data_IF_827247130720
#
_entry.id   IF_827247130720
#
_cell.length_a   1.000
_cell.length_b   1.000
_cell.length_c   1.000
_cell.angle_alpha   90.00
_cell.angle_beta   90.00
_cell.angle_gamma   90.00
#
_symmetry.space_group_name_H-M   'P 1'
#
loop_
_entity.id
_entity.type
_entity.pdbx_description
1 polymer ?
#
# COMPACT_ATOMS: atom_id res chain seq x y z
N UNK A 1 -7.92 -19.33 31.70
CA UNK A 1 -8.04 -19.06 29.85
C UNK A 1 -7.07 -19.62 29.62
N UNK A 2 -6.00 -19.22 29.34
CA UNK A 2 -4.48 -19.84 28.50
C UNK A 2 -4.22 -21.41 28.95
N UNK A 3 -4.65 -21.80 29.85
CA UNK A 3 -4.23 -23.53 30.43
C UNK A 3 -5.24 -24.10 30.04
N UNK A 4 -6.53 -23.32 29.09
CA UNK A 4 -7.65 -24.18 28.78
C UNK A 4 -7.61 -24.27 27.01
N UNK A 5 -6.83 -22.74 26.86
CA UNK A 5 -6.54 -23.11 25.36
C UNK A 5 -5.39 -23.79 24.96
N UNK A 6 -4.54 -24.27 25.87
CA UNK A 6 -3.57 -25.23 25.67
C UNK A 6 -3.58 -26.55 25.26
N UNK A 7 -4.57 -26.64 26.27
CA UNK A 7 -5.47 -28.17 26.76
C UNK A 7 -6.22 -28.37 24.64
N UNK A 8 -6.82 -27.66 24.02
CA UNK A 8 -7.24 -27.34 22.97
C UNK A 8 -6.03 -27.62 21.96
N UNK A 9 -4.73 -27.37 22.08
CA UNK A 9 -3.94 -27.92 21.21
C UNK A 9 -3.19 -28.91 21.27
N UNK A 10 -3.33 -30.24 22.10
CA UNK A 10 -2.71 -31.53 21.81
C UNK A 10 -3.47 -32.39 21.32
N UNK A 11 -3.17 -33.08 20.47
CA UNK A 11 -4.03 -33.91 19.44
C UNK A 11 -4.94 -34.96 20.58
N UNK A 12 -4.57 -35.03 21.57
CA UNK A 12 -5.66 -36.46 22.52
C UNK A 12 -6.58 -35.51 23.08
N UNK A 13 -6.31 -34.65 23.36
CA UNK A 13 -7.26 -33.38 24.48
C UNK A 13 -8.27 -32.86 23.32
N UNK A 14 -8.11 -32.63 22.00
CA UNK A 14 -8.38 -31.71 21.29
C UNK A 14 -10.35 -32.26 21.40
N UNK A 15 -10.56 -33.05 21.02
CA UNK A 15 -11.74 -33.88 20.69
C UNK A 15 -12.79 -33.72 22.14
N UNK A 16 -12.09 -34.19 23.63
CA UNK A 16 -12.64 -33.64 25.08
C UNK A 16 -12.88 -32.43 24.70
N UNK A 17 -11.91 -31.49 24.76
CA UNK A 17 -12.45 -30.11 25.25
C UNK A 17 -13.28 -29.06 24.52
N UNK A 18 -13.48 -30.32 22.70
CA UNK A 18 -14.60 -29.69 21.95
C UNK A 18 -16.00 -30.19 22.77
N UNK A 19 -16.17 -31.09 23.43
CA UNK A 19 -16.91 -31.86 24.19
C UNK A 19 -17.36 -31.24 25.33
N UNK A 20 -16.48 -30.65 26.01
CA UNK A 20 -16.71 -30.04 27.36
C UNK A 20 -17.46 -28.64 27.26
N UNK A 21 -16.33 -27.78 26.63
CA UNK A 21 -16.26 -26.51 26.13
C UNK A 21 -16.83 -25.81 24.38
N UNK A 22 -17.13 -26.94 23.48
CA UNK A 22 -17.32 -26.53 22.68
C UNK A 22 -19.17 -25.44 22.14
N UNK A 23 -19.49 -26.02 23.07
CA UNK A 23 -21.63 -25.51 23.35
C UNK A 23 -21.29 -23.51 23.73
N UNK A 24 -20.01 -23.26 24.81
CA UNK A 24 -19.70 -21.69 24.65
C UNK A 24 -18.85 -21.50 23.24
N UNK A 25 -19.12 -22.16 22.39
CA UNK A 25 -18.40 -21.77 21.22
C UNK A 25 -19.13 -21.27 20.33
N UNK A 26 -20.56 -21.68 20.39
CA UNK A 26 -21.43 -21.71 19.54
C UNK A 26 -22.03 -19.58 19.21
N UNK A 27 -21.77 -19.02 20.11
CA UNK A 27 -21.56 -17.83 20.27
C UNK A 27 -20.63 -17.12 19.71
N UNK A 28 -19.79 -17.99 19.26
CA UNK A 28 -18.55 -17.73 18.61
C UNK A 28 -19.05 -17.57 16.93
N UNK A 29 -19.43 -18.98 16.72
CA UNK A 29 -19.88 -19.01 15.47
C UNK A 29 -20.97 -18.24 15.06
N UNK A 30 -22.04 -17.84 15.83
CA UNK A 30 -23.24 -17.08 15.64
C UNK A 30 -22.31 -15.91 15.00
N UNK A 31 -21.24 -15.15 15.49
CA UNK A 31 -20.41 -14.18 15.18
C UNK A 31 -20.07 -14.09 13.53
N UNK A 32 -19.61 -15.80 13.20
CA UNK A 32 -18.97 -15.56 11.78
C UNK A 32 -20.63 -15.75 10.43
N UNK A 33 -21.74 -15.79 11.51
CA UNK A 33 -22.96 -15.27 10.28
C UNK A 33 -23.31 -14.52 10.11
N UNK A 34 -22.77 -13.24 11.29
CA UNK A 34 -23.12 -11.59 10.91
C UNK A 34 -21.99 -11.18 11.00
N UNK A 35 -20.81 -11.19 10.32
CA UNK A 35 -19.33 -10.24 10.66
C UNK A 35 -19.42 -9.28 10.79
N UNK A 36 -19.11 -8.37 11.63
CA UNK A 36 -19.10 -6.92 12.72
C UNK A 36 -18.25 -6.04 11.57
N UNK A 37 -19.40 -5.02 12.04
CA UNK A 37 -19.27 -3.54 10.79
C UNK A 37 -17.96 -2.53 12.02
N UNK A 38 -17.06 -3.67 12.50
CA UNK A 38 -15.54 -2.53 13.27
C UNK A 38 -14.93 -2.85 12.48
N UNK A 39 -14.36 -1.81 12.66
CA UNK A 39 -12.97 -0.77 11.60
C UNK A 39 -11.86 -1.88 12.31
N UNK A 40 -10.65 -1.67 11.44
CA UNK A 40 -9.33 -2.54 11.57
C UNK A 40 -8.72 -2.35 13.06
N UNK A 41 -8.41 -3.64 12.90
CA UNK A 41 -7.67 -3.64 14.21
C UNK A 41 -6.28 -3.03 14.04
N UNK A 42 -5.66 -2.30 14.90
CA UNK A 42 -4.29 -1.99 14.41
C UNK A 42 -3.16 -3.18 14.70
N UNK A 43 -2.38 -3.82 13.80
CA UNK A 43 -1.33 -4.30 13.42
C UNK A 43 -0.20 -4.13 14.73
N UNK A 44 -0.01 -3.29 15.20
CA UNK A 44 1.07 -2.62 16.13
C UNK A 44 0.72 -2.47 17.80
N UNK A 45 -0.55 -3.20 18.10
CA UNK A 45 -0.91 -3.60 19.07
C UNK A 45 -1.66 -5.03 19.35
N UNK A 46 -0.92 -5.57 18.51
CA UNK A 46 -0.61 -7.26 18.90
C UNK A 46 0.45 -7.64 19.84
N UNK A 47 -0.35 -8.12 20.84
CA UNK A 47 0.31 -8.71 22.02
C UNK A 47 0.78 -7.71 23.34
N UNK A 48 0.19 -6.46 22.85
CA UNK A 48 0.24 -5.03 23.55
C UNK A 48 -0.97 -5.28 24.69
N UNK A 49 -1.01 -5.32 25.75
CA UNK A 49 -2.12 -4.82 27.03
C UNK A 49 -2.77 -3.66 26.65
N UNK A 50 -3.80 -3.46 26.80
CA UNK A 50 -4.74 -2.34 26.39
C UNK A 50 -4.38 -1.03 27.39
N UNK A 51 -4.26 -1.47 28.74
CA UNK A 51 -3.12 -0.23 29.30
C UNK A 51 -2.30 0.66 28.78
N UNK A 52 -1.48 -0.06 27.93
CA UNK A 52 -0.58 0.26 27.20
C UNK A 52 -0.71 0.96 26.08
N UNK A 53 -1.70 0.63 25.59
CA UNK A 53 -1.38 1.22 23.96
C UNK A 53 -1.75 2.63 23.87
N UNK A 54 -1.92 3.50 24.86
CA UNK A 54 -1.85 4.71 24.70
C UNK A 54 -0.31 5.24 24.78
N UNK A 55 0.30 4.51 25.52
CA UNK A 55 1.67 4.59 25.84
C UNK A 55 2.90 4.32 24.78
N UNK A 56 2.79 3.45 24.70
CA UNK A 56 3.57 2.77 23.57
C UNK A 56 3.29 3.39 22.26
N UNK A 57 4.52 4.11 20.97
CA UNK A 57 4.37 4.70 19.81
C UNK A 57 5.62 4.16 19.08
N UNK A 58 5.61 3.41 17.78
CA UNK A 58 6.89 2.95 17.62
C UNK A 58 7.64 4.04 17.43
N UNK A 59 9.03 3.87 17.47
CA UNK A 59 10.22 4.74 17.35
C UNK A 59 11.07 4.41 16.45
N UNK A 60 12.53 5.18 16.10
CA UNK A 60 13.45 4.64 15.81
C UNK A 60 14.23 4.47 16.70
N UNK A 61 14.97 3.05 16.43
CA UNK A 61 15.79 2.84 17.72
C UNK A 61 17.51 2.56 16.84
N UNK A 62 18.28 3.07 18.01
CA UNK A 62 19.88 2.24 17.49
C UNK A 62 20.54 3.85 16.14
N UNK A 63 19.78 4.98 16.30
CA UNK A 63 20.40 5.61 15.41
C UNK A 63 20.89 6.75 16.46
N UNK A 64 22.15 7.79 16.49
CA UNK A 64 22.62 8.59 17.41
C UNK A 64 21.88 10.18 16.27
N UNK A 65 21.71 11.24 16.93
CA UNK A 65 21.16 12.16 16.54
C UNK A 65 21.83 12.94 14.79
N UNK A 66 22.59 12.70 14.80
CA UNK A 66 23.48 13.02 13.38
C UNK A 66 23.44 11.88 12.20
N UNK A 67 22.68 10.77 12.58
CA UNK A 67 22.36 9.77 11.87
C UNK A 67 20.53 10.02 11.68
N UNK A 68 19.92 10.60 12.57
CA UNK A 68 18.40 10.65 12.72
C UNK A 68 18.56 11.91 11.37
N UNK A 69 19.26 13.17 11.35
CA UNK A 69 19.07 14.44 10.94
C UNK A 69 19.82 13.96 9.40
N UNK A 70 20.67 12.86 9.10
CA UNK A 70 20.46 12.40 7.88
C UNK A 70 19.70 11.51 7.32
N UNK A 71 18.74 11.05 7.77
CA UNK A 71 17.68 9.94 7.50
C UNK A 71 16.52 11.34 7.15
N UNK A 72 16.70 12.04 8.42
CA UNK A 72 15.17 13.47 7.62
C UNK A 72 15.64 13.51 6.54
N UNK A 73 16.87 14.22 6.49
CA UNK A 73 17.41 15.25 5.14
C UNK A 73 17.02 14.02 4.13
N UNK A 74 17.59 13.29 4.08
CA UNK A 74 17.18 12.17 2.56
C UNK A 74 16.02 12.08 2.46
N UNK A 75 15.01 12.12 3.09
CA UNK A 75 13.46 11.39 3.26
C UNK A 75 12.96 12.50 2.40
N UNK A 76 13.11 13.94 3.62
CA UNK A 76 12.41 15.08 2.75
C UNK A 76 12.84 15.48 1.20
N UNK A 77 14.34 15.36 0.96
CA UNK A 77 14.84 15.37 -0.21
C UNK A 77 13.93 14.25 -1.32
N UNK A 78 13.79 13.25 -0.76
CA UNK A 78 13.43 11.84 -1.74
C UNK A 78 11.93 12.47 -2.11
N UNK A 79 10.98 13.18 -1.40
CA UNK A 79 9.67 13.54 -1.32
C UNK A 79 9.38 14.74 -2.04
N UNK A 80 10.74 15.42 -2.46
CA UNK A 80 10.30 16.69 -3.09
C UNK A 80 10.22 17.70 -2.06
N UNK A 81 10.08 17.34 -0.92
CA UNK A 81 9.92 18.26 0.33
C UNK A 81 11.08 19.32 1.31
N UNK A 82 12.04 19.24 0.70
CA UNK A 82 13.03 20.24 0.64
C UNK A 82 13.15 21.50 0.37
N UNK A 83 11.90 22.17 -0.63
CA UNK A 83 11.75 23.52 -1.06
C UNK A 83 10.86 24.10 -0.87
N UNK A 84 10.18 23.58 0.47
CA UNK A 84 8.84 24.19 1.04
C UNK A 84 7.96 23.01 2.13
N UNK A 85 7.40 23.39 2.51
CA UNK A 85 6.48 22.59 3.19
C UNK A 85 4.89 23.38 3.94
N UNK A 86 4.22 23.09 4.03
CA UNK A 86 2.46 23.24 4.08
C UNK A 86 2.73 23.35 5.52
N UNK A 87 1.65 24.39 6.46
CA UNK A 87 1.52 23.91 7.89
C UNK A 87 1.07 22.50 8.22
N UNK A 88 0.26 22.21 7.89
CA UNK A 88 -0.01 21.04 7.99
C UNK A 88 0.79 19.91 6.77
N UNK A 89 1.57 18.54 6.88
CA UNK A 89 1.83 17.65 6.10
C UNK A 89 1.42 16.37 6.80
N UNK A 90 0.73 15.61 5.65
CA UNK A 90 0.30 14.00 5.77
C UNK A 90 1.12 13.26 5.14
N UNK A 91 1.75 12.44 6.06
CA UNK A 91 2.80 10.89 5.98
C UNK A 91 0.97 10.05 5.55
N UNK A 92 0.63 9.60 4.60
CA UNK A 92 0.05 8.67 4.89
C UNK A 92 0.42 6.78 4.13
N UNK A 93 0.53 5.78 5.30
CA UNK A 93 0.66 5.04 4.90
C UNK A 93 -0.26 4.06 3.95
N UNK A 94 -0.57 2.98 3.78
CA UNK A 94 -1.59 2.03 3.36
C UNK A 94 -0.87 0.80 4.00
N UNK A 95 -2.61 0.24 4.25
CA UNK A 95 -3.00 -0.97 4.51
C UNK A 95 -4.12 -1.50 4.32
N UNK A 96 -4.75 -2.71 4.30
CA UNK A 96 -5.77 -3.85 3.94
C UNK A 96 -6.56 -4.03 5.40
N UNK A 97 -7.42 -4.17 5.26
CA UNK A 97 -8.64 -5.17 6.49
C UNK A 97 -8.91 -6.51 5.97
N UNK A 98 -8.95 -7.28 6.42
CA UNK A 98 -9.29 -9.16 5.85
C UNK A 98 -9.42 -9.70 7.15
N UNK A 99 -10.63 -10.50 7.37
CA UNK A 99 -10.54 -11.89 8.12
C UNK A 99 -10.18 -12.99 7.50
N UNK A 100 -9.66 -13.75 8.61
CA UNK A 100 -9.41 -15.36 7.87
C UNK A 100 -8.55 -15.47 6.38
N UNK A 101 -7.44 -14.96 6.74
CA UNK A 101 -7.17 -14.54 5.23
C UNK A 101 -5.46 -15.12 4.86
N UNK A 102 -4.96 -16.32 4.53
CA UNK A 102 -4.02 -16.52 4.40
C UNK A 102 -3.38 -15.94 3.37
N UNK A 103 -3.34 -15.17 2.60
CA UNK A 103 -3.03 -14.38 1.69
C UNK A 103 -3.33 -12.54 1.99
N UNK A 104 -3.34 -11.98 3.42
CA UNK A 104 -3.34 -11.04 3.62
C UNK A 104 -2.84 -9.75 3.54
N UNK A 105 -1.43 -10.71 3.32
CA UNK A 105 0.11 -9.97 3.18
C UNK A 105 0.17 -9.43 2.09
N UNK A 106 -0.55 -9.49 1.00
CA UNK A 106 -0.65 -9.41 -0.54
C UNK A 106 -1.63 -8.15 -0.17
N UNK A 107 -2.45 -7.99 0.17
CA UNK A 107 -3.10 -7.01 0.01
C UNK A 107 -2.77 -5.77 0.86
N UNK A 108 -1.89 -5.78 1.75
CA UNK A 108 -0.92 -4.76 2.33
C UNK A 108 0.00 -4.13 1.32
N UNK A 109 1.19 -3.40 2.03
CA UNK A 109 1.77 -2.66 1.41
C UNK A 109 3.08 -3.61 0.87
N UNK A 110 3.03 -3.82 -0.42
CA UNK A 110 4.99 -4.39 -0.89
C UNK A 110 5.71 -4.01 -0.80
N UNK A 111 5.76 -2.41 -1.17
CA UNK A 111 7.17 -1.70 -0.31
C UNK A 111 7.35 -2.01 1.07
N UNK A 112 5.96 -1.99 2.06
CA UNK A 112 6.72 -2.64 3.57
C UNK A 112 6.65 -4.58 4.02
N UNK A 113 6.70 -4.72 2.44
CA UNK A 113 7.15 -6.41 2.37
C UNK A 113 5.97 -6.94 2.85
N UNK A 114 4.77 -6.64 2.65
CA UNK A 114 3.62 -7.23 2.89
C UNK A 114 2.91 -6.78 4.06
N UNK A 115 3.34 -5.49 4.72
CA UNK A 115 3.02 -4.49 5.76
C UNK A 115 2.20 -3.93 6.06
N UNK A 116 1.52 -3.56 6.68
CA UNK A 116 0.95 -1.85 6.64
C UNK A 116 1.74 -1.06 7.03
N UNK A 117 1.59 0.43 6.44
CA UNK A 117 2.74 1.56 5.99
C UNK A 117 2.46 2.32 7.58
N UNK A 118 1.42 1.78 8.57
CA UNK A 118 1.39 2.81 9.98
C UNK A 118 2.30 2.79 10.70
N UNK A 119 3.65 1.71 10.68
CA UNK A 119 4.40 1.65 11.85
C UNK A 119 5.67 3.14 11.01
N UNK A 120 5.65 2.80 9.92
CA UNK A 120 6.89 3.69 8.72
C UNK A 120 6.26 5.00 9.22
N UNK A 121 4.81 5.71 8.86
CA UNK A 121 4.49 7.03 9.02
C UNK A 121 4.80 7.74 9.96
N UNK A 122 3.90 6.93 11.62
CA UNK A 122 4.28 7.27 12.37
C UNK A 122 5.59 7.44 13.23
N UNK A 123 6.37 6.63 13.03
CA UNK A 123 8.25 6.69 12.85
C UNK A 123 8.54 7.94 12.04
N UNK A 124 8.32 7.75 11.34
CA UNK A 124 8.64 9.71 10.15
C UNK A 124 7.88 10.64 11.06
N UNK A 125 6.72 10.73 10.87
CA UNK A 125 6.18 11.81 11.82
C UNK A 125 6.46 12.56 13.04
N UNK A 126 6.99 11.69 13.69
CA UNK A 126 7.85 11.73 15.21
C UNK A 126 9.40 12.36 14.87
N UNK A 127 9.82 11.25 13.54
CA UNK A 127 11.06 12.13 13.56
C UNK A 127 11.20 13.20 13.32
N UNK A 128 10.41 13.58 12.37
CA UNK A 128 10.33 15.43 11.57
C UNK A 128 9.81 15.93 12.36
N UNK A 129 9.10 16.18 13.35
CA UNK A 129 8.64 16.82 14.06
C UNK A 129 9.59 17.33 15.63
N UNK A 130 10.38 16.42 15.59
CA UNK A 130 11.19 16.29 16.91
C UNK A 130 12.57 17.00 16.85
N UNK A 131 12.11 18.48 17.50
CA UNK A 131 13.13 19.73 17.86
C UNK A 131 14.76 19.84 17.46
N UNK A 132 15.26 18.40 17.98
CA UNK A 132 16.53 18.66 17.70
C UNK A 132 17.48 18.06 16.03
N UNK A 133 15.64 17.08 15.71
CA UNK A 133 16.33 16.72 13.88
C UNK A 133 15.96 18.19 13.36
N UNK A 134 15.19 18.55 13.67
CA UNK A 134 14.95 20.47 12.69
C UNK A 134 15.90 21.00 13.32
N UNK A 135 16.55 21.09 14.16
CA UNK A 135 17.71 22.51 14.76
C UNK A 135 18.65 22.02 13.78
N UNK A 136 19.25 20.71 13.49
CA UNK A 136 20.46 19.48 12.76
C UNK A 136 19.91 20.03 11.34
N UNK A 137 18.63 19.67 10.69
CA UNK A 137 17.96 20.12 9.42
C UNK A 137 18.30 21.46 9.28
N UNK A 138 18.17 22.76 9.86
CA UNK A 138 18.09 23.76 9.96
C UNK A 138 19.61 24.30 9.27
N UNK A 139 20.38 23.15 10.26
CA UNK A 139 22.63 23.63 10.51
C UNK A 139 22.74 23.32 9.10
N UNK A 140 21.85 22.38 7.86
CA UNK A 140 22.08 21.42 6.66
C UNK A 140 21.32 22.91 5.52
N UNK A 141 21.12 23.67 6.09
CA UNK A 141 19.83 24.53 4.88
C UNK A 141 18.53 24.07 4.58
N UNK A 142 18.30 22.73 5.62
CA UNK A 142 17.06 22.48 5.28
C UNK A 142 15.80 23.29 6.73
N UNK A 143 15.32 24.13 6.13
CA UNK A 143 14.77 24.76 6.96
C UNK A 143 13.04 24.50 6.88
N UNK A 144 12.40 23.70 7.80
CA UNK A 144 11.23 23.83 8.09
C UNK A 144 10.24 24.77 8.63
N UNK A 145 9.50 25.48 8.06
CA UNK A 145 8.54 26.08 8.83
C UNK A 145 7.97 26.02 10.33
N UNK A 146 8.67 26.85 11.28
CA UNK A 146 7.86 26.14 12.37
C UNK A 146 6.88 25.85 13.11
N UNK A 147 5.72 26.29 12.28
CA UNK A 147 4.42 25.56 12.71
C UNK A 147 4.23 24.46 11.87
N UNK A 148 5.09 24.54 11.02
CA UNK A 148 4.99 22.42 10.00
C UNK A 148 4.76 21.61 10.91
N UNK A 149 3.75 21.16 10.88
CA UNK A 149 3.54 19.59 11.88
C UNK A 149 3.27 18.54 10.44
N UNK A 150 4.30 17.47 10.92
CA UNK A 150 4.01 15.84 10.37
C UNK A 150 2.85 15.02 11.06
N UNK A 151 1.74 14.74 10.12
CA UNK A 151 0.84 13.72 10.75
C UNK A 151 0.54 12.81 10.05
N UNK A 152 1.19 11.86 10.79
CA UNK A 152 0.50 10.04 10.21
C UNK A 152 -0.42 10.13 10.38
N UNK A 153 -1.01 9.02 9.26
CA UNK A 153 -1.88 8.45 8.94
C UNK A 153 -2.37 7.29 8.10
N UNK A 154 -3.22 6.50 8.23
CA UNK A 154 -3.33 5.58 7.56
C UNK A 154 -4.49 5.20 6.65
N UNK A 155 -4.35 5.55 5.43
CA UNK A 155 -5.72 4.33 4.37
C UNK A 155 -5.95 2.76 3.85
N UNK A 156 -7.44 2.72 4.64
CA UNK A 156 -7.04 1.23 5.00
C UNK A 156 -8.18 0.95 3.97
N UNK A 157 -7.54 0.39 2.51
CA UNK A 157 -7.56 -0.17 1.22
C UNK A 157 -8.88 -0.96 0.97
N UNK A 158 -9.33 -1.49 1.94
CA UNK A 158 -10.56 -2.24 1.95
C UNK A 158 -12.07 -1.60 2.21
N UNK A 159 -11.72 -0.50 2.98
CA UNK A 159 -12.91 0.57 3.18
C UNK A 159 -13.06 1.99 2.95
N UNK A 160 -11.74 2.28 2.68
CA UNK A 160 -11.01 3.60 2.36
C UNK A 160 -11.58 4.46 3.36
N UNK A 161 -11.63 4.17 4.66
CA UNK A 161 -11.45 5.02 6.02
C UNK A 161 -9.66 5.44 6.31
N UNK A 162 -9.91 6.75 6.86
CA UNK A 162 -8.69 7.42 7.41
C UNK A 162 -8.42 6.59 8.60
N UNK A 163 -7.30 6.47 9.06
CA UNK A 163 -7.13 6.33 10.48
C UNK A 163 -6.12 6.94 11.08
N UNK A 164 -5.92 8.23 11.96
CA UNK A 164 -5.59 9.00 12.31
C UNK A 164 -4.68 9.13 12.92
N UNK A 165 -3.61 9.40 13.27
CA UNK A 165 -2.29 8.83 14.47
C UNK A 165 -2.04 10.00 15.65
N UNK A 166 -1.44 9.65 17.09
CA UNK A 166 -1.04 10.58 17.93
C UNK A 166 -1.34 11.99 17.56
N UNK A 167 -2.80 12.23 17.76
CA UNK A 167 -3.29 13.56 18.11
C UNK A 167 -3.20 14.14 18.85
N UNK A 168 -3.31 13.06 19.65
CA UNK A 168 -2.69 13.94 21.05
C UNK A 168 -1.56 14.59 21.55
N UNK A 169 -0.37 14.08 20.94
CA UNK A 169 0.56 14.82 20.79
C UNK A 169 0.45 16.14 20.10
N UNK A 170 -0.69 16.22 19.45
CA UNK A 170 -0.37 17.57 18.27
C UNK A 170 -1.06 18.95 19.23
N UNK A 171 -0.51 19.79 18.82
CA UNK A 171 -1.20 21.07 19.53
C UNK A 171 -2.36 21.65 18.91
N UNK A 172 -3.02 22.05 20.30
CA UNK A 172 -4.44 22.04 20.25
C UNK A 172 -4.86 23.10 18.50
N UNK A 173 -4.21 23.99 18.75
CA UNK A 173 -4.14 24.92 16.90
C UNK A 173 -3.88 23.72 15.80
N UNK A 174 -3.09 22.86 15.99
CA UNK A 174 -2.99 21.77 14.73
C UNK A 174 -3.71 20.41 14.30
N UNK A 175 -4.80 20.41 15.80
CA UNK A 175 -5.83 19.63 16.15
C UNK A 175 -7.06 20.33 15.24
N UNK A 176 -7.00 21.49 15.47
CA UNK A 176 -8.27 22.73 15.39
C UNK A 176 -7.90 22.65 13.51
N UNK A 177 -6.66 22.72 13.05
CA UNK A 177 -6.46 22.94 11.55
C UNK A 177 -6.87 21.67 10.88
N UNK A 178 -6.75 20.35 11.30
CA UNK A 178 -6.94 19.09 11.15
C UNK A 178 -8.41 18.49 11.07
N UNK A 179 -9.48 19.84 11.40
CA UNK A 179 -10.87 19.41 11.07
C UNK A 179 -11.88 19.51 9.61
N UNK A 180 -11.17 20.24 8.71
CA UNK A 180 -11.92 20.79 7.31
C UNK A 180 -10.64 19.74 6.45
N UNK A 181 -9.67 19.00 6.97
CA UNK A 181 -9.08 18.09 6.32
C UNK A 181 -9.43 16.73 6.44
N UNK A 182 -9.83 16.58 7.89
CA UNK A 182 -10.25 14.84 8.03
C UNK A 182 -11.80 14.99 6.90
N UNK A 183 -12.81 16.33 6.80
CA UNK A 183 -13.99 16.20 6.46
C UNK A 183 -13.86 16.33 4.79
N UNK A 184 -12.90 16.67 4.27
CA UNK A 184 -12.37 16.24 2.70
C UNK A 184 -11.67 15.11 2.58
N UNK A 185 -11.27 14.49 3.29
CA UNK A 185 -10.92 13.04 3.29
C UNK A 185 -11.94 12.13 3.01
N UNK A 186 -12.80 12.31 4.12
CA UNK A 186 -14.01 11.72 4.30
C UNK A 186 -15.20 11.52 3.21
N UNK A 187 -14.89 12.75 2.57
CA UNK A 187 -15.97 13.26 1.19
C UNK A 187 -15.13 12.42 0.69
N UNK A 188 -13.95 12.48 0.19
CA UNK A 188 -12.71 11.61 -0.99
C UNK A 188 -13.16 10.37 -1.02
N UNK A 189 -13.56 9.83 0.46
CA UNK A 189 -13.40 8.39 0.51
C UNK A 189 -14.88 7.87 0.47
N UNK A 190 -15.82 8.60 0.43
CA UNK A 190 -16.96 8.16 0.08
C UNK A 190 -17.09 7.87 -1.03
N UNK A 191 -16.27 8.86 -1.89
CA UNK A 191 -16.51 9.34 -3.66
C UNK A 191 -15.59 7.81 -3.75
N UNK A 192 -14.84 7.62 -3.65
CA UNK A 192 -13.99 6.59 -3.78
C UNK A 192 -14.39 5.13 -3.43
N UNK A 193 -15.30 5.27 -2.45
CA UNK A 193 -16.23 3.98 -2.30
C UNK A 193 -17.27 3.43 -3.14
N UNK A 194 -17.99 4.81 -4.14
CA UNK A 194 -19.32 5.17 -5.15
C UNK A 194 -18.39 4.17 -6.32
N UNK A 195 -17.08 4.52 -6.64
CA UNK A 195 -16.58 3.87 -7.90
C UNK A 195 -16.12 2.97 -7.80
N UNK A 196 -15.40 2.36 -6.48
CA UNK A 196 -15.40 1.09 -6.41
C UNK A 196 -16.39 -0.23 -6.81
N UNK A 197 -17.86 0.47 -5.61
CA UNK A 197 -18.90 -0.53 -5.24
C UNK A 197 -19.47 -1.23 -6.32
N UNK A 198 -19.62 -1.43 -7.79
CA UNK A 198 -19.92 -1.81 -8.96
C UNK A 198 -18.92 -3.10 -9.02
N UNK A 199 -17.63 -2.81 -8.82
CA UNK A 199 -16.71 -3.71 -8.96
C UNK A 199 -16.37 -4.71 -8.04
N UNK A 200 -17.26 -4.56 -6.55
CA UNK A 200 -16.93 -5.55 -5.77
C UNK A 200 -18.87 -6.33 -5.59
N UNK A 201 -19.43 -6.27 -6.62
CA UNK A 201 -20.88 -6.12 -6.60
C UNK A 201 -21.79 -5.36 -5.79
N UNK A 202 -21.61 -4.39 -5.00
CA UNK A 202 -22.49 -3.66 -4.28
C UNK A 202 -23.27 -2.17 -5.12
N UNK A 203 -23.96 -1.64 -4.76
CA UNK A 203 -25.12 -0.43 -4.94
C UNK A 203 -23.83 0.61 -4.77
N UNK A 204 -23.64 1.69 -5.58
CA UNK A 204 -22.73 2.44 -5.63
C UNK A 204 -23.72 3.91 -4.64
N UNK A 205 -25.51 3.27 -5.21
CA UNK A 205 -26.34 4.30 -4.50
C UNK A 205 -26.94 4.42 -3.07
N UNK A 206 -26.28 3.17 -2.56
CA UNK A 206 -26.42 2.95 -0.75
C UNK A 206 -26.19 4.54 0.17
N UNK A 207 -26.58 4.86 0.89
CA UNK A 207 -26.19 6.08 1.84
C UNK A 207 -24.55 5.98 2.17
N UNK A 208 -23.90 6.60 2.49
CA UNK A 208 -22.99 6.63 3.06
C UNK A 208 -22.75 5.78 3.82
N UNK A 209 -23.02 6.14 5.18
CA UNK A 209 -23.14 5.09 6.62
C UNK A 209 -23.34 3.50 5.97
N UNK A 210 -24.19 3.32 5.15
CA UNK A 210 -24.67 2.19 4.82
C UNK A 210 -23.59 1.26 4.45
N UNK A 211 -23.24 1.55 2.99
CA UNK A 211 -21.84 1.56 1.91
C UNK A 211 -20.66 1.19 3.21
N UNK A 212 -20.03 2.33 3.78
CA UNK A 212 -19.45 2.08 4.49
C UNK A 212 -19.16 0.82 5.52
N UNK A 213 -20.62 0.87 6.14
CA UNK A 213 -21.24 -0.48 6.78
C UNK A 213 -20.97 -1.91 6.19
N UNK A 214 -21.05 -1.89 5.01
CA UNK A 214 -21.51 -2.90 3.95
C UNK A 214 -19.65 -3.48 4.07
N UNK A 215 -18.88 -2.42 3.64
CA UNK A 215 -17.46 -2.40 3.10
C UNK A 215 -16.87 -3.39 4.30
N UNK A 216 -17.16 -2.89 5.76
CA UNK A 216 -16.69 -2.98 7.19
C UNK A 216 -17.08 -4.71 7.59
N UNK A 217 -18.07 -5.23 6.78
CA UNK A 217 -18.95 -6.29 7.23
C UNK A 217 -17.75 -7.08 6.12
N UNK A 218 -17.65 -6.62 4.95
CA UNK A 218 -17.52 -7.57 3.74
C UNK A 218 -15.63 -7.64 4.31
N UNK A 219 -15.24 -7.20 4.65
CA UNK A 219 -13.90 -6.73 5.27
C UNK A 219 -13.57 -7.39 6.38
N UNK A 220 -14.46 -8.09 7.61
CA UNK A 220 -14.64 -8.80 8.58
C UNK A 220 -15.56 -9.89 8.56
N UNK A 221 -15.89 -10.49 7.70
CA UNK A 221 -16.10 -11.62 6.92
C UNK A 221 -15.02 -12.43 6.73
N UNK A 222 -15.09 -13.64 7.41
CA UNK A 222 -13.91 -14.74 7.32
C UNK A 222 -14.40 -15.83 6.29
N UNK A 223 -15.21 -16.19 5.32
CA UNK A 223 -16.02 -16.81 4.46
C UNK A 223 -15.68 -15.50 2.87
N UNK A 224 -15.14 -14.01 3.36
CA UNK A 224 -15.23 -13.42 1.96
C UNK A 224 -13.77 -13.69 1.41
N UNK A 225 -13.73 -14.07 0.00
CA UNK A 225 -12.43 -14.50 -0.94
C UNK A 225 -11.59 -13.31 -1.07
N UNK A 226 -12.74 -12.54 -1.24
CA UNK A 226 -12.15 -10.82 -1.92
C UNK A 226 -12.82 -9.77 -1.17
N UNK A 227 -11.94 -9.62 -0.16
CA UNK A 227 -12.48 -8.44 0.83
C UNK A 227 -12.03 -7.29 -0.08
N UNK A 228 -11.70 -7.26 -1.04
CA UNK A 228 -10.89 -5.91 -1.96
C UNK A 228 -10.08 -7.21 -3.08
N UNK A 229 -9.75 -5.69 -4.22
CA UNK A 229 -9.18 -6.58 -5.52
C UNK A 229 -7.28 -5.94 -5.30
N UNK A 230 -7.01 -5.77 -4.40
CA UNK A 230 -5.43 -5.29 -4.42
C UNK A 230 -5.44 -4.11 -5.11
N UNK A 231 -4.14 -4.62 -6.11
CA UNK A 231 -3.62 -3.90 -6.76
C UNK A 231 -4.05 -5.23 -8.81
N UNK A 232 -4.84 -5.84 -8.57
CA UNK A 232 -5.68 -6.07 -9.83
C UNK A 232 -5.73 -5.17 -10.96
N UNK A 233 -5.53 -5.45 -12.26
CA UNK A 233 -5.65 -4.18 -13.28
C UNK A 233 -4.54 -3.30 -13.15
N UNK A 234 -3.38 -3.21 -12.60
CA UNK A 234 -2.46 -2.32 -12.38
C UNK A 234 -1.95 -2.40 -14.05
N UNK A 235 -1.62 -1.23 -14.62
CA UNK A 235 -1.04 -0.72 -16.01
C UNK A 235 -0.37 -0.15 -16.20
N UNK A 236 0.01 1.31 -15.36
CA UNK A 236 0.81 1.82 -15.34
C UNK A 236 1.52 2.52 -13.97
N UNK A 237 2.38 2.89 -14.58
CA UNK A 237 3.62 4.31 -13.22
C UNK A 237 4.19 5.13 -13.91
N UNK A 238 3.39 6.58 -13.64
CA UNK A 238 4.09 7.54 -13.79
C UNK A 238 4.57 8.03 -13.09
N UNK A 239 5.83 9.02 -13.37
CA UNK A 239 6.86 9.59 -12.82
C UNK A 239 6.87 11.04 -13.29
N UNK A 240 6.22 11.52 -12.99
CA UNK A 240 5.46 13.21 -13.60
C UNK A 240 5.49 14.07 -12.64
N UNK A 241 5.66 15.66 -13.02
CA UNK A 241 4.34 16.59 -12.06
C UNK A 241 3.27 16.15 -11.72
N UNK A 242 2.59 16.41 -10.51
CA UNK A 242 1.45 16.29 -10.54
C UNK A 242 -0.03 16.82 -11.69
N UNK A 243 0.30 17.93 -12.06
CA UNK A 243 -0.19 18.61 -13.79
C UNK A 243 -0.52 17.93 -14.80
N UNK A 244 0.47 17.08 -14.74
CA UNK A 244 0.40 15.58 -16.32
C UNK A 244 -0.73 14.90 -16.31
N UNK A 245 -1.07 14.42 -14.59
CA UNK A 245 -2.13 13.90 -14.11
C UNK A 245 -3.29 14.18 -14.07
N UNK A 246 -3.70 15.74 -14.02
CA UNK A 246 -4.33 16.19 -12.98
C UNK A 246 -5.64 16.26 -14.07
N UNK A 247 -6.78 16.02 -13.46
CA UNK A 247 -8.62 15.90 -14.33
C UNK A 247 -8.41 14.36 -15.32
N UNK A 248 -7.38 13.84 -15.78
CA UNK A 248 -7.07 11.90 -15.82
C UNK A 248 -7.60 10.90 -15.25
N UNK A 249 -8.37 10.42 -16.24
CA UNK A 249 -9.39 9.27 -15.35
C UNK A 249 -8.68 8.10 -15.83
N UNK A 250 -7.59 7.62 -14.12
CA UNK A 250 -7.04 6.58 -14.60
C UNK A 250 -7.34 5.35 -13.73
N UNK A 251 -8.84 5.04 -14.03
CA UNK A 251 -9.11 4.06 -13.40
C UNK A 251 -8.96 3.07 -11.98
N UNK A 252 -7.97 4.18 -11.38
CA UNK A 252 -6.92 3.32 -10.29
C UNK A 252 -5.93 2.00 -10.56
N UNK A 253 -5.32 2.16 -12.15
CA UNK A 253 -4.58 1.48 -13.04
C UNK A 253 -2.84 2.15 -12.71
N UNK A 254 -2.76 3.12 -12.05
CA UNK A 254 -1.93 3.93 -12.29
C UNK A 254 -1.23 4.22 -10.75
N UNK A 255 0.55 3.86 -10.70
CA UNK A 255 1.22 4.60 -9.35
C UNK A 255 1.43 5.77 -10.07
N UNK A 256 1.65 7.18 -9.29
CA UNK A 256 1.86 8.22 -9.34
C UNK A 256 2.59 8.46 -8.29
N UNK A 257 4.30 9.00 -9.46
CA UNK A 257 5.33 9.53 -7.97
C UNK A 257 4.93 11.58 -8.69
N UNK A 258 5.24 12.02 -8.32
CA UNK A 258 5.84 13.65 -8.38
C UNK A 258 6.54 13.37 -8.31
N UNK A 259 6.97 14.15 -9.74
CA UNK A 259 8.87 14.27 -10.21
C UNK A 259 8.61 15.31 -10.72
N UNK A 260 9.83 16.41 -10.89
CA UNK A 260 9.73 17.82 -11.31
C UNK A 260 11.39 17.77 -12.23
N UNK A 261 11.47 17.32 -13.82
CA UNK A 261 12.89 17.73 -13.87
C UNK A 261 13.67 18.64 -14.41
N UNK A 262 13.25 19.49 -13.93
CA UNK A 262 14.03 21.20 -13.12
C UNK A 262 14.53 20.81 -12.36
N UNK A 263 13.72 20.79 -10.92
CA UNK A 263 14.37 20.59 -9.63
C UNK A 263 15.41 19.49 -9.65
N UNK A 264 15.65 18.60 -10.22
CA UNK A 264 17.04 17.44 -10.37
C UNK A 264 17.60 17.30 -11.78
N UNK A 265 18.73 18.54 -11.60
CA UNK A 265 19.71 18.79 -12.90
C UNK A 265 20.73 17.32 -12.46
N UNK A 266 21.01 16.78 -11.50
CA UNK A 266 21.69 15.57 -11.57
C UNK A 266 21.40 14.62 -11.84
N UNK A 267 19.59 14.51 -12.41
CA UNK A 267 19.07 13.77 -12.38
C UNK A 267 19.45 12.72 -11.35
N UNK A 268 19.40 13.11 -9.61
CA UNK A 268 19.92 12.04 -8.44
C UNK A 268 18.31 11.39 -8.01
N UNK A 269 17.39 12.11 -7.98
CA UNK A 269 16.34 11.90 -7.82
C UNK A 269 15.63 10.61 -8.93
N UNK A 270 15.69 11.33 -9.83
CA UNK A 270 15.45 10.28 -11.34
C UNK A 270 15.90 9.35 -10.77
N UNK A 271 16.95 8.73 -10.27
CA UNK A 271 17.91 7.85 -10.49
C UNK A 271 17.37 7.20 -9.23
N UNK A 272 16.67 7.82 -8.06
CA UNK A 272 16.25 6.90 -7.13
C UNK A 272 14.82 6.29 -7.56
N UNK A 273 14.15 7.25 -8.23
CA UNK A 273 12.45 6.89 -8.77
C UNK A 273 12.77 5.63 -9.41
N UNK A 274 13.34 5.57 -10.31
CA UNK A 274 13.72 4.52 -11.27
C UNK A 274 14.95 3.32 -10.73
N UNK A 275 15.26 3.16 -9.85
CA UNK A 275 15.80 2.21 -9.36
C UNK A 275 15.47 1.69 -7.89
N UNK A 276 14.35 2.53 -7.10
CA UNK A 276 13.37 2.03 -6.09
C UNK A 276 12.13 1.62 -6.09
N UNK A 277 11.01 2.69 -6.67
CA UNK A 277 9.89 2.59 -7.01
C UNK A 277 9.15 2.27 -8.43
N UNK A 278 10.11 2.20 -9.43
CA UNK A 278 9.71 1.28 -10.62
C UNK A 278 9.97 -0.10 -10.42
N UNK A 279 11.45 -0.32 -9.78
CA UNK A 279 11.30 -1.46 -9.62
C UNK A 279 10.32 -2.53 -8.61
N UNK A 280 9.55 -1.45 -7.50
CA UNK A 280 8.60 -2.22 -6.65
C UNK A 280 7.27 -1.74 -7.29
N UNK A 281 6.63 -1.26 -7.90
CA UNK A 281 5.41 -1.17 -9.10
C UNK A 281 6.06 -2.42 -10.01
N UNK A 282 6.99 -2.46 -10.79
CA UNK A 282 7.54 -3.87 -11.54
C UNK A 282 6.86 -5.33 -11.22
N UNK A 283 7.41 -5.28 -9.59
CA UNK A 283 7.32 -6.60 -8.74
C UNK A 283 5.81 -6.38 -8.77
N UNK A 284 5.43 -6.04 -8.56
CA UNK A 284 3.92 -5.92 -7.95
C UNK A 284 3.30 -6.23 -9.64
N UNK A 285 3.36 -5.60 -10.18
CA UNK A 285 2.44 -5.84 -11.55
C UNK A 285 2.78 -7.15 -12.14
N UNK A 286 4.27 -7.89 -11.91
CA UNK A 286 4.80 -9.35 -12.16
C UNK A 286 3.84 -10.18 -11.46
N UNK A 287 3.94 -9.82 -10.15
CA UNK A 287 3.24 -10.76 -8.86
C UNK A 287 1.92 -11.34 -9.73
N UNK A 288 1.06 -10.11 -10.05
CA UNK A 288 0.03 -9.90 -11.14
C UNK A 288 -0.41 -11.43 -12.26
N UNK A 289 0.89 -10.35 -13.41
CA UNK A 289 0.90 -11.23 -14.65
C UNK A 289 1.15 -12.35 -14.26
N UNK A 290 2.07 -12.82 -13.28
CA UNK A 290 2.89 -13.99 -13.56
C UNK A 290 1.04 -15.22 -13.09
N UNK A 291 0.24 -14.43 -12.07
CA UNK A 291 -0.54 -15.56 -11.39
C UNK A 291 -1.71 -15.45 -12.35
N UNK A 292 -1.88 -14.17 -13.39
CA UNK A 292 -2.60 -14.65 -14.78
C UNK A 292 -2.41 -15.69 -15.49
N UNK A 293 -0.40 -15.79 -15.93
CA UNK A 293 -0.56 -16.33 -17.05
C UNK A 293 0.17 -17.66 -16.81
N UNK A 294 0.34 -17.43 -15.71
CA UNK A 294 1.07 -19.10 -15.27
C UNK A 294 0.32 -19.85 -14.30
N UNK A 295 -0.96 -19.61 -13.66
CA UNK A 295 -1.50 -20.03 -11.98
C UNK A 295 -0.86 -21.24 -11.45
N UNK A 296 -0.89 -22.12 -12.42
CA UNK A 296 -0.04 -23.45 -11.83
C UNK A 296 0.95 -23.60 -11.32
N UNK A 297 2.04 -22.71 -11.67
CA UNK A 297 3.26 -22.51 -11.16
C UNK A 297 3.45 -21.36 -10.72
N UNK A 298 3.48 -20.08 -10.73
CA UNK A 298 3.50 -18.76 -10.25
C UNK A 298 2.18 -18.36 -9.75
N UNK A 299 1.06 -18.96 -9.52
CA UNK A 299 -0.48 -18.73 -9.14
C UNK A 299 -0.21 -19.83 -7.83
N UNK A 300 -0.74 -19.37 -6.67
CA UNK A 300 -1.15 -20.33 -5.39
C UNK A 300 -2.19 -20.96 -5.53
N UNK A 301 -3.17 -21.48 -6.27
CA UNK A 301 -4.55 -22.05 -6.86
C UNK A 301 -5.28 -21.22 -6.33
N UNK A 302 -6.30 -22.29 -5.72
CA UNK A 302 -7.46 -21.65 -5.14
C UNK A 302 -7.62 -21.98 -3.28
N UNK A 303 -7.79 -20.41 -3.44
CA UNK A 303 -7.55 -19.39 -1.84
C UNK A 303 -8.88 -20.54 -0.90
N UNK A 304 -9.41 -20.71 -1.26
CA UNK A 304 -10.67 -22.10 -0.30
C UNK A 304 -10.11 -23.46 0.19
N UNK A 305 -8.73 -23.65 -0.64
CA UNK A 305 -7.88 -25.27 -0.53
C UNK A 305 -6.71 -24.70 0.75
N UNK A 306 -6.44 -23.27 0.98
CA UNK A 306 -5.02 -22.88 1.43
C UNK A 306 -5.52 -24.02 2.31
N UNK A 307 -4.26 -24.72 2.88
CA UNK A 307 -4.07 -24.88 4.17
C UNK A 307 -2.42 -24.26 4.53
N UNK A 308 -2.37 -23.17 5.81
CA UNK A 308 -1.61 -22.69 6.48
C UNK A 308 -0.97 -23.66 7.38
N UNK A 309 0.72 -23.34 6.36
CA UNK A 309 1.80 -24.32 7.84
C UNK A 309 2.62 -23.63 8.11
N UNK A 310 3.95 -24.23 8.59
CA UNK A 310 4.79 -23.58 9.71
C UNK A 310 4.43 -22.32 10.23
N UNK A 311 3.44 -22.49 10.67
CA UNK A 311 2.67 -21.12 11.63
C UNK A 311 2.84 -19.50 10.61
N UNK A 312 2.19 -19.98 9.71
CA UNK A 312 2.65 -18.76 8.77
C UNK A 312 3.94 -18.51 7.83
N UNK A 313 4.35 -19.38 7.62
CA UNK A 313 5.03 -19.40 6.69
C UNK A 313 4.83 -19.69 5.16
N UNK A 314 3.67 -19.98 4.97
CA UNK A 314 2.85 -20.44 3.71
C UNK A 314 1.98 -21.18 3.76
N UNK A 315 1.40 -21.51 2.67
CA UNK A 315 0.39 -22.09 2.53
C UNK A 315 0.57 -23.37 1.47
N UNK A 316 -0.03 -24.69 1.02
CA UNK A 316 -0.43 -25.58 0.60
C UNK A 316 -1.74 -25.56 -0.24
N UNK A 317 -2.00 -25.82 -1.41
CA UNK A 317 -3.20 -26.20 -1.86
C UNK A 317 -4.04 -27.42 -1.86
N UNK A 318 -4.69 -27.93 -0.97
CA UNK A 318 -5.30 -29.27 -0.41
C UNK A 318 -4.71 -29.36 0.35
N UNK A 319 -4.28 -31.13 0.65
CA UNK A 319 -4.15 -31.95 1.87
C UNK A 319 -2.47 -31.95 1.77
N UNK A 320 -1.39 -31.30 0.55
CA UNK A 320 -0.64 -31.28 0.99
C UNK A 320 0.35 -30.94 -0.36
N UNK A 321 1.93 -31.39 -0.83
CA UNK A 321 2.47 -30.50 -2.00
C UNK A 321 3.57 -30.02 -1.85
N UNK A 322 4.20 -29.02 -2.36
CA UNK A 322 5.08 -27.61 -2.28
C UNK A 322 4.80 -26.50 -1.50
N UNK A 323 5.44 -25.70 -0.94
CA UNK A 323 4.63 -24.62 -0.98
C UNK A 323 3.78 -23.77 -1.58
N UNK A 324 3.06 -23.14 -1.52
CA UNK A 324 2.43 -22.14 -3.26
C UNK A 324 3.25 -20.93 -3.05
N UNK A 325 3.13 -20.07 -4.26
CA UNK A 325 4.16 -19.16 -4.23
C UNK A 325 2.75 -18.40 -5.11
N UNK A 326 3.22 -16.63 -4.97
CA UNK A 326 1.99 -15.90 -5.95
C UNK A 326 0.98 -16.13 -5.14
N UNK A 327 0.10 -15.00 -6.27
CA UNK A 327 -1.27 -14.97 -5.50
C UNK A 327 -2.34 -15.81 -6.69
N UNK A 328 -3.94 -16.38 -5.41
CA UNK A 328 -4.38 -16.90 -5.48
C UNK A 328 -5.57 -16.60 -6.64
N UNK A 329 -6.16 -17.67 -7.14
CA UNK A 329 -7.06 -17.08 -7.93
C UNK A 329 -7.97 -16.18 -7.66
N UNK A 330 -8.63 -16.20 -6.94
CA UNK A 330 -9.50 -15.85 -6.42
C UNK A 330 -9.00 -13.97 -6.19
N UNK A 331 -8.03 -13.77 -6.39
CA UNK A 331 -6.97 -12.62 -5.92
C UNK A 331 -7.13 -11.64 -7.44
N UNK A 332 -7.09 -12.30 -8.81
CA UNK A 332 -7.12 -12.49 -9.85
C UNK A 332 -8.32 -12.72 -10.80
N UNK A 333 -9.14 -13.19 -10.65
CA UNK A 333 -10.45 -13.88 -11.39
C UNK A 333 -11.55 -13.38 -9.92
N UNK A 334 -12.98 -13.07 -10.79
CA UNK A 334 -13.92 -12.98 -9.84
C UNK A 334 -15.06 -14.16 -10.19
N UNK A 335 -14.53 -14.89 -11.19
CA UNK A 335 -15.33 -16.45 -11.64
C UNK A 335 -16.09 -16.24 -12.69
N UNK A 336 -15.98 -15.33 -13.14
CA UNK A 336 -16.44 -15.20 -15.06
C UNK A 336 -15.13 -14.73 -15.86
N UNK A 337 -14.50 -13.49 -15.35
CA UNK A 337 -13.44 -13.33 -15.80
C UNK A 337 -12.23 -12.81 -14.96
N UNK A 338 -11.21 -12.33 -15.62
CA UNK A 338 -9.77 -12.17 -15.06
C UNK A 338 -10.22 -10.45 -14.69
N UNK A 339 -9.35 -10.46 -13.21
CA UNK A 339 -9.43 -8.91 -13.07
C UNK A 339 -8.45 -7.96 -13.43
N UNK A 340 -7.34 -8.76 -13.49
CA UNK A 340 -5.87 -8.40 -14.56
C UNK A 340 -5.36 -8.88 -15.42
N UNK A 341 -5.78 -7.83 -16.55
CA UNK A 341 -5.01 -8.21 -17.85
C UNK A 341 -3.62 -8.42 -17.69
N UNK A 342 -2.82 -9.60 -18.45
CA UNK A 342 -1.67 -9.77 -18.35
C UNK A 342 -0.89 -8.86 -19.51
N UNK A 343 -0.71 -8.08 -18.51
CA UNK A 343 0.12 -6.63 -19.57
C UNK A 343 1.20 -6.54 -18.37
N UNK A 344 2.66 -5.87 -19.08
CA UNK A 344 3.95 -5.71 -18.81
C UNK A 344 3.36 -4.00 -18.19
N UNK A 345 4.04 -3.48 -16.82
CA UNK A 345 4.07 -2.16 -16.87
C UNK A 345 4.57 -1.35 -17.45
N UNK A 346 3.68 0.03 -17.91
CA UNK A 346 4.07 0.64 -18.40
C UNK A 346 4.80 1.79 -17.83
N UNK A 347 5.60 2.46 -17.57
CA UNK A 347 6.39 4.14 -16.87
C UNK A 347 6.63 4.50 -17.68
N UNK A 348 5.80 5.89 -17.51
CA UNK A 348 6.22 7.02 -18.27
C UNK A 348 6.53 8.10 -17.53
N UNK A 349 7.86 8.45 -18.14
CA UNK A 349 8.57 9.46 -17.65
C UNK A 349 8.49 11.07 -18.19
N UNK A 350 8.22 11.71 -17.58
CA UNK A 350 8.54 13.48 -17.22
C UNK A 350 9.49 13.61 -17.01
N UNK A 351 11.11 13.62 -18.23
CA UNK A 351 11.95 13.86 -17.75
C UNK A 351 13.16 13.90 -19.68
N UNK A 352 14.25 14.74 -19.34
CA UNK A 352 14.91 14.80 -20.82
C UNK A 352 15.47 13.53 -20.99
N UNK A 353 15.38 13.07 -22.40
CA UNK A 353 16.15 11.61 -22.81
C UNK A 353 17.46 11.63 -22.12
N UNK A 354 18.29 12.40 -22.59
CA UNK A 354 19.37 12.06 -21.75
C UNK A 354 19.36 11.76 -20.52
N UNK A 355 18.75 12.12 -19.20
CA UNK A 355 18.33 11.97 -18.50
C UNK A 355 17.97 10.49 -18.07
N UNK A 356 17.32 9.88 -18.76
CA UNK A 356 16.59 8.22 -18.57
C UNK A 356 18.28 7.98 -19.48
N UNK A 357 18.55 8.14 -20.38
CA UNK A 357 19.91 7.43 -21.02
C UNK A 357 20.88 7.38 -19.61
N UNK A 358 21.30 8.50 -19.05
CA UNK A 358 22.08 8.12 -17.77
C UNK A 358 21.74 7.48 -17.12
N UNK A 359 20.84 6.90 -16.43
CA UNK A 359 20.03 5.61 -15.70
C UNK A 359 20.36 4.87 -15.90
N UNK A 360 19.58 4.65 -17.50
CA UNK A 360 19.96 3.49 -17.93
C UNK A 360 21.96 2.90 -17.94
N UNK A 361 22.33 3.96 -18.47
CA UNK A 361 23.86 3.67 -18.53
C UNK A 361 24.33 3.30 -17.53
N UNK A 362 24.03 3.93 -16.16
CA UNK A 362 24.65 3.38 -14.76
C UNK A 362 23.94 2.48 -14.06
N UNK A 363 23.11 1.93 -14.45
CA UNK A 363 21.86 1.22 -13.52
C UNK A 363 21.59 -0.03 -13.83
N UNK A 364 22.21 -1.26 -13.89
CA UNK A 364 22.40 -1.96 -14.64
C UNK A 364 20.80 -2.75 -14.58
N UNK A 365 20.64 -3.19 -13.80
CA UNK A 365 19.25 -3.81 -13.19
C UNK A 365 18.12 -3.05 -13.89
N UNK A 366 18.00 -1.79 -13.82
CA UNK A 366 17.05 -1.01 -14.75
C UNK A 366 16.96 -1.16 -16.02
N UNK A 367 18.05 -1.18 -16.57
CA UNK A 367 19.19 -1.28 -17.91
C UNK A 367 17.99 -2.56 -18.75
N UNK A 368 18.86 -3.65 -17.43
CA UNK A 368 18.15 -4.82 -18.15
C UNK A 368 16.30 -5.27 -17.80
N UNK A 369 15.62 -4.64 -16.97
CA UNK A 369 14.38 -4.48 -17.18
C UNK A 369 13.60 -3.92 -18.57
N UNK A 370 14.04 -3.00 -18.87
CA UNK A 370 13.56 -2.17 -20.36
C UNK A 370 14.45 -2.87 -21.32
N UNK A 371 15.91 -3.13 -21.87
CA UNK A 371 16.24 -3.84 -22.60
C UNK A 371 15.45 -5.03 -22.98
N UNK A 372 15.14 -6.22 -22.44
CA UNK A 372 14.58 -7.36 -22.13
C UNK A 372 12.85 -7.33 -22.59
N UNK A 373 12.59 -6.03 -22.10
CA UNK A 373 11.14 -6.24 -21.87
C UNK A 373 10.33 -6.34 -21.14
N UNK A 374 10.87 -6.81 -19.79
CA UNK A 374 10.62 -7.09 -18.58
C UNK A 374 9.05 -5.87 -18.43
N UNK A 375 9.41 -4.80 -18.75
CA UNK A 375 8.52 -3.64 -19.09
C UNK A 375 8.06 -2.27 -19.77
N UNK A 376 7.00 -1.83 -20.11
CA UNK A 376 7.81 -0.54 -21.40
C UNK A 376 7.98 0.58 -20.42
N UNK A 377 8.71 1.63 -21.02
CA UNK A 377 9.71 2.55 -20.64
C UNK A 377 9.31 3.58 -22.11
N UNK A 378 8.59 4.55 -21.63
CA UNK A 378 7.91 6.07 -22.16
C UNK A 378 8.20 7.31 -21.37
N UNK A 379 8.90 8.20 -22.49
CA UNK A 379 8.14 9.54 -21.84
C UNK A 379 7.71 10.83 -22.35
N UNK A 380 7.45 12.07 -21.72
CA UNK A 380 6.32 12.68 -22.12
C UNK A 380 7.99 13.15 -23.58
N UNK A 381 7.32 13.77 -24.79
CA UNK A 381 7.95 14.42 -25.62
C UNK A 381 7.29 15.74 -25.99
N UNK A 382 7.98 16.76 -26.97
CA UNK A 382 7.02 17.62 -27.83
C UNK A 382 5.93 17.47 -27.72
N UNK A 383 5.39 16.80 -28.42
CA UNK A 383 4.18 16.54 -29.18
C UNK A 383 2.82 14.95 -28.66
N UNK A 384 3.61 14.11 -27.71
CA UNK A 384 3.36 13.67 -27.41
C UNK A 384 3.79 12.53 -26.37
N UNK A 385 3.40 10.77 -26.32
CA UNK A 385 4.45 10.51 -25.96
C UNK A 385 5.26 9.57 -26.83
N UNK A 386 6.25 9.16 -26.31
CA UNK A 386 7.60 8.32 -27.02
C UNK A 386 8.21 7.53 -26.10
N UNK A 387 8.19 5.97 -26.75
CA UNK A 387 8.41 4.84 -26.30
C UNK A 387 10.01 4.79 -26.60
N UNK A 388 10.34 3.82 -26.10
CA UNK A 388 12.10 3.52 -25.69
C UNK A 388 11.72 2.12 -26.31
N UNK A 389 12.45 1.81 -27.62
CA UNK A 389 12.26 0.48 -28.47
C UNK A 389 13.76 0.61 -28.60
N UNK A 390 14.78 -0.51 -28.62
CA UNK A 390 16.06 -1.05 -28.92
C UNK A 390 16.76 0.29 -29.07
N UNK A 391 17.06 1.19 -28.01
CA UNK A 391 18.13 2.03 -28.20
C UNK A 391 17.35 3.41 -28.60
N UNK A 392 15.96 3.71 -28.99
CA UNK A 392 15.60 4.85 -29.46
C UNK A 392 14.30 5.06 -29.26
N UNK A 393 14.45 6.48 -28.92
CA UNK A 393 12.32 6.84 -28.46
C UNK A 393 11.52 6.98 -30.09
N UNK A 394 10.54 6.47 -30.11
CA UNK A 394 9.70 6.52 -30.80
C UNK A 394 8.30 7.18 -30.13
N UNK A 395 7.94 8.28 -31.37
CA UNK A 395 6.61 8.38 -31.18
C UNK A 395 5.30 7.47 -30.94
N UNK A 396 4.54 7.64 -30.04
CA UNK A 396 3.52 6.95 -30.12
C UNK A 396 1.99 7.08 -30.85
N UNK A 397 1.71 6.49 -31.82
CA UNK A 397 0.90 7.04 -33.10
C UNK A 397 -0.68 6.40 -32.19
N UNK A 398 -1.39 6.98 -32.20
CA UNK A 398 -2.73 7.06 -31.67
C UNK A 398 -3.12 7.23 -30.44
N UNK A 399 -2.60 8.37 -29.83
CA UNK A 399 -2.99 9.05 -28.28
C UNK A 399 -3.16 10.36 -28.70
N UNK A 400 -4.40 10.19 -28.96
CA UNK A 400 -5.03 11.89 -29.46
C UNK A 400 -4.66 12.57 -27.73
N UNK A 401 -4.27 13.81 -27.87
CA UNK A 401 -3.91 14.10 -26.49
C UNK A 401 -5.58 14.47 -26.00
N UNK A 402 -5.61 14.40 -24.97
CA UNK A 402 -6.92 14.41 -24.07
C UNK A 402 -7.40 15.48 -23.51
#
# INVERSE_FOLDING_TARGET
RARWEAAGRWPGAAFSYVEAAGVGYLGRLAGWLQPHAGRRADADRSGLPARYRPLCRPTLGGLDLPAEVDLAARVLQGMGLDRGTAPLVLLVGHGSQSANNAQAAALDCGACCGQTGEVSVRALARLLNRPEVRQGLAERGLVLGEDTRFIAALHNTATDEMVWFDLDQQPAATRAALGPVQAAFEHAADQVRRERAPSLGLAPTLPAPALLNTLRRRANDGAQTRPEWGLSGNAALVIAPRHRTRGVLLDGRAFLHDYDPEADPQGQLLTQLMTAPMLVAHWINWQYHAAVCEPERLGSGNKLLHNVVGGRIGVFEGNGGDLRIGLARQSVHDGQRWMHEPLRLTVVIDAPAAAIAQVLATQQVVRQLVDHGWLHLWRFGETGLERYQAGQWQAVSGVAPA
#
